data_IF_343029882360
#
_entry.id   IF_343029882360
#
_cell.length_a   1.000
_cell.length_b   1.000
_cell.length_c   1.000
_cell.angle_alpha   90.00
_cell.angle_beta   90.00
_cell.angle_gamma   90.00
#
_symmetry.space_group_name_H-M   'P 1'
#
loop_
_entity.id
_entity.type
_entity.pdbx_description
1 polymer ?
#
# COMPACT_ATOMS: atom_id res chain seq x y z
N UNK A 1 -3.66 -3.45 -13.23
CA UNK A 1 -3.99 -1.71 -12.20
C UNK A 1 -4.82 -0.66 -13.26
N UNK A 2 -5.15 -1.60 -14.67
CA UNK A 2 -5.63 -0.53 -15.58
C UNK A 2 -6.44 0.68 -15.65
N UNK A 3 -7.38 -0.36 -14.35
CA UNK A 3 -8.73 0.42 -13.91
C UNK A 3 -9.11 1.28 -12.53
N UNK A 4 -7.86 1.68 -11.88
CA UNK A 4 -7.71 2.40 -10.72
C UNK A 4 -7.31 3.80 -11.65
N UNK A 5 -7.13 4.07 -13.15
CA UNK A 5 -7.26 5.05 -13.61
C UNK A 5 -8.38 5.20 -14.77
N UNK A 6 -9.26 4.29 -14.69
CA UNK A 6 -10.77 4.42 -15.12
C UNK A 6 -11.51 5.65 -14.75
N UNK A 7 -12.28 6.41 -15.70
CA UNK A 7 -12.96 7.36 -15.88
C UNK A 7 -14.19 7.55 -14.55
N UNK A 8 -14.98 6.30 -14.58
CA UNK A 8 -15.25 5.98 -13.86
C UNK A 8 -15.19 6.09 -12.69
N UNK A 9 -14.00 5.40 -11.91
CA UNK A 9 -13.59 5.37 -11.07
C UNK A 9 -13.19 6.34 -10.63
N UNK A 10 -12.50 7.55 -11.23
CA UNK A 10 -12.45 8.59 -10.77
C UNK A 10 -13.55 9.81 -10.54
N UNK A 11 -14.86 9.45 -11.62
CA UNK A 11 -16.05 10.02 -11.05
C UNK A 11 -16.61 9.77 -10.09
N UNK A 12 -16.57 8.28 -9.41
CA UNK A 12 -17.06 7.95 -7.81
C UNK A 12 -15.68 8.50 -7.11
N UNK A 13 -15.06 8.72 -7.44
CA UNK A 13 -14.09 9.32 -6.11
C UNK A 13 -14.11 10.69 -6.20
N UNK A 14 -14.44 11.32 -7.11
CA UNK A 14 -15.20 12.77 -7.24
C UNK A 14 -16.18 13.01 -5.92
N UNK A 15 -17.47 12.67 -6.43
CA UNK A 15 -18.65 11.83 -5.89
C UNK A 15 -18.80 12.01 -4.49
N UNK A 16 -17.90 10.94 -4.41
CA UNK A 16 -17.88 10.37 -2.81
C UNK A 16 -16.57 10.78 -2.14
N UNK A 17 -16.10 11.54 -2.18
CA UNK A 17 -14.78 12.67 -1.60
C UNK A 17 -15.17 12.66 0.39
N UNK A 18 -13.94 11.72 0.34
CA UNK A 18 -13.80 11.45 1.85
C UNK A 18 -14.90 10.74 2.61
N UNK A 19 -15.94 10.07 1.92
CA UNK A 19 -16.43 9.36 2.70
C UNK A 19 -15.93 7.70 2.62
N UNK A 20 -15.93 7.03 3.94
CA UNK A 20 -15.35 5.84 4.41
C UNK A 20 -15.85 4.63 4.11
N UNK A 21 -17.17 4.56 3.51
CA UNK A 21 -17.81 3.48 3.20
C UNK A 21 -16.80 3.40 1.67
N UNK A 22 -16.13 4.42 1.30
CA UNK A 22 -15.65 4.04 -0.33
C UNK A 22 -14.44 2.89 0.23
N UNK A 23 -13.84 3.07 1.53
CA UNK A 23 -12.81 2.30 1.70
C UNK A 23 -13.08 0.99 1.89
N UNK A 24 -14.51 0.28 2.26
CA UNK A 24 -15.11 -1.11 1.63
C UNK A 24 -15.35 -1.23 0.86
N UNK A 25 -16.29 -0.49 -0.06
CA UNK A 25 -16.02 -0.94 -1.91
C UNK A 25 -14.63 -0.88 -1.95
N UNK A 26 -13.56 -0.28 -2.09
CA UNK A 26 -12.46 -0.02 -2.40
C UNK A 26 -11.91 -1.79 -2.55
N UNK A 27 -11.93 -2.23 -1.18
CA UNK A 27 -11.88 -3.47 -0.77
C UNK A 27 -12.23 -4.87 -1.83
N UNK A 28 -13.69 -4.51 -1.66
CA UNK A 28 -14.43 -5.69 -2.83
C UNK A 28 -13.93 -5.71 -4.09
N UNK A 29 -13.48 -4.28 -4.22
CA UNK A 29 -13.52 -4.02 -6.08
C UNK A 29 -12.26 -4.50 -6.52
N UNK A 30 -11.34 -4.20 -5.38
CA UNK A 30 -9.75 -4.88 -5.51
C UNK A 30 -9.68 -6.81 -5.60
N UNK A 31 -10.35 -7.24 -4.74
CA UNK A 31 -10.40 -8.44 -4.60
C UNK A 31 -11.50 -9.03 -5.69
N UNK A 32 -12.43 -8.20 -6.31
CA UNK A 32 -13.37 -8.97 -7.66
C UNK A 32 -12.68 -8.77 -8.63
N UNK A 33 -11.59 -8.41 -8.81
CA UNK A 33 -10.10 -7.76 -10.18
C UNK A 33 -9.46 -9.17 -9.89
N UNK A 34 -9.35 -9.39 -8.82
CA UNK A 34 -8.50 -10.63 -8.53
C UNK A 34 -9.42 -12.00 -9.17
N UNK A 35 -10.23 -11.84 -8.55
CA UNK A 35 -11.35 -13.16 -8.73
C UNK A 35 -12.28 -12.69 -10.00
N UNK A 36 -12.06 -12.67 -10.99
CA UNK A 36 -12.83 -12.36 -12.18
C UNK A 36 -13.93 -13.38 -12.60
N UNK A 37 -12.76 -14.34 -12.58
CA UNK A 37 -13.99 -16.05 -12.89
C UNK A 37 -15.13 -16.01 -11.88
N UNK A 38 -15.04 -15.61 -10.74
CA UNK A 38 -15.83 -15.78 -9.43
C UNK A 38 -16.78 -14.30 -9.09
N UNK A 39 -18.09 -13.99 -9.48
CA UNK A 39 -19.14 -13.06 -8.53
C UNK A 39 -18.89 -13.23 -7.34
N UNK A 40 -18.27 -12.53 -6.91
CA UNK A 40 -18.31 -12.26 -5.22
C UNK A 40 -19.64 -12.14 -4.66
N UNK A 41 -20.01 -13.16 -4.12
CA UNK A 41 -21.56 -12.92 -2.94
C UNK A 41 -21.66 -11.33 -2.26
N UNK A 42 -22.83 -10.74 -2.65
CA UNK A 42 -22.82 -9.30 -1.44
C UNK A 42 -22.98 -9.87 -0.20
N UNK A 43 -23.09 -8.44 0.08
CA UNK A 43 -22.71 -8.75 2.40
C UNK A 43 -23.47 -7.45 2.62
N UNK A 44 -23.87 -7.44 3.54
CA UNK A 44 -24.66 -6.85 4.49
C UNK A 44 -23.94 -6.46 5.53
N UNK A 45 -22.86 -5.35 5.99
CA UNK A 45 -22.36 -4.79 6.82
C UNK A 45 -22.85 -3.79 7.81
N UNK A 46 -22.57 -4.59 9.36
CA UNK A 46 -21.96 -3.44 10.63
C UNK A 46 -20.73 -3.06 10.68
N UNK A 47 -20.75 -1.70 10.86
CA UNK A 47 -19.27 -1.41 11.12
C UNK A 47 -18.96 -1.22 12.21
N UNK A 48 -18.13 -1.35 13.26
CA UNK A 48 -17.96 -0.56 14.57
C UNK A 48 -16.63 -1.05 14.66
N UNK A 49 -16.10 0.09 15.46
CA UNK A 49 -14.39 -0.13 16.11
C UNK A 49 -14.08 1.76 16.95
N UNK A 50 -13.21 1.29 17.61
CA UNK A 50 -12.92 2.24 18.99
C UNK A 50 -11.53 3.40 18.19
N UNK A 51 -10.86 2.60 16.91
CA UNK A 51 -9.32 3.10 16.49
C UNK A 51 -9.90 4.60 16.09
N UNK A 52 -9.08 5.73 16.74
CA UNK A 52 -9.21 7.15 16.26
C UNK A 52 -9.15 7.15 15.11
N UNK A 53 -10.54 7.97 14.64
CA UNK A 53 -10.70 8.60 13.32
C UNK A 53 -9.38 9.91 13.16
N UNK A 54 -8.96 10.11 12.11
CA UNK A 54 -7.52 10.44 11.56
C UNK A 54 -6.74 11.12 12.73
N UNK A 55 -6.39 10.07 13.37
CA UNK A 55 -5.32 9.97 14.73
C UNK A 55 -4.20 9.30 14.43
N UNK A 56 -3.69 9.44 12.96
CA UNK A 56 -2.53 8.46 12.53
C UNK A 56 -2.47 6.88 12.97
N UNK A 57 -3.93 6.23 13.55
CA UNK A 57 -3.99 5.06 13.97
C UNK A 57 -4.22 3.75 12.84
N UNK A 58 -4.26 4.53 11.30
CA UNK A 58 -4.38 3.53 10.20
C UNK A 58 -5.94 2.93 10.18
N UNK A 59 -7.15 3.89 10.98
CA UNK A 59 -8.39 3.29 10.66
C UNK A 59 -9.15 3.63 9.22
N UNK A 60 -8.62 3.45 8.48
CA UNK A 60 -8.82 3.60 6.94
C UNK A 60 -8.49 1.75 6.51
N UNK A 61 -7.24 1.73 6.77
CA UNK A 61 -6.36 0.53 6.45
C UNK A 61 -7.34 -0.52 6.99
N UNK A 62 -7.85 -0.29 8.61
CA UNK A 62 -8.87 -1.11 9.14
C UNK A 62 -9.62 -1.68 8.88
N UNK A 63 -10.53 -0.35 7.96
CA UNK A 63 -11.69 -0.99 7.03
C UNK A 63 -11.45 -1.55 6.41
N UNK A 64 -10.14 -1.62 5.17
CA UNK A 64 -10.34 -2.47 4.22
C UNK A 64 -9.63 -3.56 4.35
N UNK A 65 -9.00 -3.63 6.09
CA UNK A 65 -8.60 -5.34 6.00
C UNK A 65 -9.85 -5.74 6.63
N UNK A 66 -10.70 -5.43 7.20
CA UNK A 66 -11.64 -5.93 8.13
C UNK A 66 -12.72 -6.68 7.29
N UNK A 67 -12.84 -5.64 5.63
CA UNK A 67 -13.85 -5.70 4.92
C UNK A 67 -13.20 -6.56 4.03
N UNK A 68 -12.11 -7.25 3.83
CA UNK A 68 -11.56 -7.90 2.71
C UNK A 68 -10.81 -9.55 3.27
N UNK A 69 -11.14 -9.21 4.92
CA UNK A 69 -11.41 -10.71 5.35
C UNK A 69 -12.50 -11.03 5.48
N UNK A 70 -13.92 -10.12 5.77
CA UNK A 70 -15.32 -10.86 5.88
C UNK A 70 -15.34 -11.29 4.21
N UNK A 71 -14.94 -10.62 3.11
CA UNK A 71 -15.31 -10.86 1.72
C UNK A 71 -14.67 -12.25 1.92
N UNK A 72 -13.65 -12.55 1.52
CA UNK A 72 -12.59 -13.93 1.82
C UNK A 72 -13.40 -15.03 2.34
N UNK A 73 -14.00 -14.66 3.55
CA UNK A 73 -14.33 -15.19 4.47
C UNK A 73 -15.43 -15.88 3.59
N UNK A 74 -16.64 -15.25 3.60
CA UNK A 74 -18.17 -15.26 2.94
C UNK A 74 -17.80 -16.03 1.43
N UNK A 75 -16.89 -15.75 0.71
CA UNK A 75 -16.85 -16.12 -0.58
C UNK A 75 -15.86 -17.34 -0.76
N UNK A 76 -15.19 -17.96 0.27
CA UNK A 76 -14.65 -19.21 0.07
C UNK A 76 -13.12 -18.97 -0.21
N UNK A 77 -12.89 -17.89 -0.51
CA UNK A 77 -11.45 -17.44 -1.40
C UNK A 77 -10.25 -17.93 -0.86
N UNK A 78 -9.17 -18.77 -1.34
CA UNK A 78 -8.10 -19.06 -1.21
C UNK A 78 -6.78 -18.01 -1.37
N UNK A 79 -6.66 -17.57 -0.25
CA UNK A 79 -5.87 -16.20 -0.64
C UNK A 79 -4.60 -16.47 0.28
N UNK A 80 -3.28 -16.38 0.13
CA UNK A 80 -2.22 -16.41 1.29
C UNK A 80 -1.81 -15.18 1.46
N UNK A 81 -1.40 -15.29 3.12
CA UNK A 81 -1.54 -13.94 4.10
C UNK A 81 -0.83 -12.70 2.90
N UNK A 82 0.70 -13.06 2.05
CA UNK A 82 1.08 -11.89 1.95
C UNK A 82 0.47 -11.09 0.10
N UNK A 83 -0.48 -12.14 -0.65
CA UNK A 83 -1.31 -11.51 -1.02
C UNK A 83 -2.47 -10.76 -0.88
N UNK A 84 -2.57 -11.07 0.44
CA UNK A 84 -4.05 -10.71 1.30
C UNK A 84 -3.40 -9.24 1.56
N UNK A 85 -2.27 -8.89 1.91
CA UNK A 85 -1.41 -8.03 2.17
C UNK A 85 -1.64 -6.69 1.23
N UNK A 86 -1.26 -7.21 0.16
CA UNK A 86 -1.36 -6.91 -1.30
C UNK A 86 -2.53 -6.11 -1.86
N UNK A 87 -3.48 -6.92 -1.98
CA UNK A 87 -5.08 -6.25 -2.03
C UNK A 87 -5.49 -5.75 -1.39
N UNK A 88 -5.26 -5.81 0.01
CA UNK A 88 -5.47 -4.50 0.92
C UNK A 88 -4.80 -3.12 0.58
N UNK A 89 -3.59 -3.20 0.42
CA UNK A 89 -3.18 -1.92 0.35
C UNK A 89 -3.20 -1.45 -1.41
N UNK A 90 -3.17 -1.96 -2.28
CA UNK A 90 -3.55 -2.40 -3.33
C UNK A 90 -5.06 -1.10 -3.81
N UNK A 91 -5.97 -1.83 -2.69
CA UNK A 91 -7.60 -1.39 -2.53
C UNK A 91 -7.80 0.32 -2.11
N UNK A 92 -6.86 0.10 -1.43
CA UNK A 92 -6.36 1.56 -0.43
C UNK A 92 -6.45 2.45 -2.29
N UNK A 93 -5.69 2.13 -3.14
CA UNK A 93 -4.97 2.93 -4.13
C UNK A 93 -6.20 3.66 -5.47
N UNK A 94 -7.73 3.03 -5.00
CA UNK A 94 -8.94 3.43 -4.89
C UNK A 94 -9.31 4.56 -4.66
N UNK A 95 -9.33 4.47 -3.46
CA UNK A 95 -9.75 5.81 -2.38
C UNK A 95 -8.63 6.74 -2.88
N UNK A 96 -7.54 6.74 -3.78
CA UNK A 96 -6.88 7.78 -4.33
C UNK A 96 -5.20 8.12 -3.74
N UNK A 97 -5.23 7.55 -2.64
CA UNK A 97 -3.80 7.43 -2.05
C UNK A 97 -2.98 6.12 -2.23
N UNK A 98 -1.72 6.28 -2.41
CA UNK A 98 -0.72 5.32 -3.48
C UNK A 98 -0.36 4.76 -2.38
N UNK A 99 -0.40 4.78 -1.14
CA UNK A 99 0.19 4.28 0.23
C UNK A 99 0.71 2.76 -0.10
N UNK A 100 2.08 2.53 0.67
CA UNK A 100 2.41 1.36 1.04
C UNK A 100 1.64 0.50 1.86
N UNK A 101 1.80 -0.84 1.82
CA UNK A 101 0.70 -1.76 2.85
C UNK A 101 1.45 -2.01 3.98
N UNK A 102 1.89 -1.73 5.17
CA UNK A 102 2.68 -1.69 6.09
C UNK A 102 1.57 -1.74 7.12
N UNK A 103 0.61 -1.18 6.84
CA UNK A 103 -0.41 -1.11 8.03
C UNK A 103 -1.19 -2.57 7.47
N UNK A 104 -1.38 -2.52 6.81
CA UNK A 104 -2.39 -4.10 6.33
C UNK A 104 -1.55 -5.17 6.93
N UNK A 105 0.18 -4.96 6.99
CA UNK A 105 0.59 -5.76 7.25
C UNK A 105 0.78 -6.20 8.56
N UNK A 106 0.85 -5.00 9.22
CA UNK A 106 0.52 -5.47 10.74
C UNK A 106 -0.57 -5.83 11.46
N UNK A 107 -1.93 -5.15 10.60
CA UNK A 107 -2.93 -6.01 10.96
C UNK A 107 -2.92 -7.53 10.71
N UNK A 108 -2.83 -8.23 9.62
CA UNK A 108 -2.95 -9.14 9.33
C UNK A 108 -1.72 -10.36 10.17
N UNK A 109 -0.76 -9.79 10.45
CA UNK A 109 0.31 -10.52 11.16
C UNK A 109 0.30 -10.08 12.57
N UNK A 110 -0.80 -9.09 13.13
CA UNK A 110 -0.57 -9.20 14.39
C UNK A 110 -0.56 -9.74 15.11
N UNK A 111 -0.21 -10.03 16.50
CA UNK A 111 -0.50 -11.25 17.47
C UNK A 111 -0.53 -10.48 18.79
N UNK A 112 -1.88 -10.64 19.69
CA UNK A 112 -1.60 -10.32 21.25
C UNK A 112 -0.37 -10.82 21.94
N UNK A 113 0.57 -9.89 22.35
CA UNK A 113 1.52 -10.13 23.45
C UNK A 113 3.12 -10.61 22.69
N UNK A 114 2.73 -10.18 21.37
CA UNK A 114 4.29 -10.40 20.42
C UNK A 114 4.43 -9.45 19.66
N UNK A 115 5.34 -9.20 19.39
CA UNK A 115 6.01 -8.18 18.01
C UNK A 115 6.33 -8.79 17.19
N UNK A 116 5.79 -8.75 15.69
CA UNK A 116 5.60 -9.46 14.50
C UNK A 116 7.16 -8.74 13.45
N UNK A 117 7.89 -9.41 13.45
CA UNK A 117 9.08 -9.12 12.33
C UNK A 117 8.50 -9.75 11.13
N UNK A 118 8.08 -8.49 10.41
CA UNK A 118 7.85 -8.57 8.89
C UNK A 118 8.31 -8.33 8.11
N UNK A 119 8.88 -8.97 7.15
CA UNK A 119 9.84 -8.97 5.48
C UNK A 119 8.99 -7.53 4.88
N UNK A 120 8.95 -6.24 5.01
CA UNK A 120 8.71 -5.43 4.27
C UNK A 120 7.90 -5.58 2.88
N UNK A 121 9.41 -6.06 2.01
CA UNK A 121 9.05 -6.23 0.67
C UNK A 121 7.93 -7.94 0.43
N UNK A 122 7.33 -8.54 -0.12
CA UNK A 122 6.61 -9.47 -0.04
C UNK A 122 5.67 -10.01 1.08
N UNK A 123 5.54 -9.13 2.25
CA UNK A 123 5.11 -9.06 3.24
C UNK A 123 5.03 -10.68 4.26
N UNK A 124 6.03 -11.01 3.86
CA UNK A 124 6.31 -12.36 4.99
C UNK A 124 6.99 -12.22 6.59
N UNK A 125 5.98 -12.66 7.22
CA UNK A 125 5.78 -13.29 8.29
C UNK A 125 7.60 -14.24 8.64
N UNK A 126 8.23 -13.29 9.07
CA UNK A 126 9.92 -13.32 9.20
C UNK A 126 10.00 -14.52 10.90
N UNK A 127 9.57 -13.79 12.09
CA UNK A 127 9.36 -14.10 13.21
C UNK A 127 7.96 -13.45 14.23
N UNK A 128 8.34 -13.91 15.43
CA UNK A 128 7.42 -13.58 16.27
C UNK A 128 7.89 -13.61 17.17
N UNK A 129 8.11 -12.27 18.48
CA UNK A 129 8.94 -12.16 19.29
C UNK A 129 8.16 -11.56 20.73
N UNK A 130 7.45 -12.12 21.86
CA UNK A 130 7.51 -12.73 22.86
C UNK A 130 7.35 -10.73 23.26
N UNK A 131 6.40 -9.89 23.72
CA UNK A 131 6.42 -8.85 24.38
C UNK A 131 6.92 -8.73 25.58
N UNK A 132 7.72 -8.58 26.12
CA UNK A 132 8.71 -8.33 27.48
C UNK A 132 6.77 -8.00 28.27
N UNK A 133 6.55 -8.93 29.31
CA UNK A 133 5.77 -8.63 30.25
C UNK A 133 5.50 -7.57 31.40
N UNK A 134 7.01 -6.84 31.58
CA UNK A 134 7.29 -5.39 32.31
C UNK A 134 7.77 -4.19 31.89
N UNK A 135 7.01 -4.37 30.40
CA UNK A 135 7.17 -3.16 29.63
C UNK A 135 5.78 -3.12 29.13
N UNK A 136 5.54 -1.53 28.75
CA UNK A 136 4.43 -0.64 28.40
C UNK A 136 4.59 -0.30 26.99
N UNK A 137 4.01 -0.26 26.03
CA UNK A 137 4.00 0.95 24.73
C UNK A 137 2.92 1.78 25.12
N UNK A 138 4.00 3.01 25.36
CA UNK A 138 2.91 4.09 25.36
C UNK A 138 2.32 5.33 24.33
N UNK A 139 1.26 4.97 23.89
CA UNK A 139 0.87 6.40 22.51
C UNK A 139 0.44 7.63 23.45
N UNK A 140 0.77 8.61 22.70
CA UNK A 140 0.74 10.02 23.12
C UNK A 140 -0.03 10.53 21.78
N UNK A 141 -1.26 10.99 22.41
CA UNK A 141 -1.92 11.78 21.44
C UNK A 141 -1.49 13.39 21.56
N UNK A 142 -0.73 13.68 19.65
CA UNK A 142 -0.35 14.61 19.77
C UNK A 142 -1.76 15.91 19.69
N UNK A 143 -2.96 15.17 19.94
CA UNK A 143 -4.21 16.04 19.25
C UNK A 143 -3.94 17.05 17.95
N UNK A 144 -3.52 16.67 16.87
CA UNK A 144 -2.85 17.31 15.85
C UNK A 144 -3.96 16.18 14.80
N UNK A 145 -4.84 16.34 14.15
CA UNK A 145 -5.49 15.76 12.94
C UNK A 145 -4.99 15.83 11.92
N UNK A 146 -4.46 14.12 11.40
CA UNK A 146 -3.75 13.99 10.26
C UNK A 146 -4.78 14.76 8.69
N UNK A 147 -5.37 15.98 8.66
CA UNK A 147 -5.13 16.08 7.51
C UNK A 147 -4.63 15.58 6.20
N UNK A 148 -5.31 14.48 5.87
CA UNK A 148 -5.51 14.09 4.38
C UNK A 148 -6.00 15.06 3.51
N UNK A 149 -5.94 15.86 3.51
CA UNK A 149 -6.27 17.19 2.79
C UNK A 149 -5.43 16.78 1.11
N UNK A 150 -6.46 17.39 0.24
CA UNK A 150 -6.40 17.04 -1.28
C UNK A 150 -4.90 17.51 -1.39
N UNK A 151 -4.08 18.32 -0.97
CA UNK A 151 -3.15 18.56 -0.41
C UNK A 151 -1.68 17.82 -0.87
N UNK A 152 -1.60 17.41 1.03
CA UNK A 152 -1.23 16.00 1.21
C UNK A 152 -1.39 15.11 0.30
N UNK A 153 -2.18 14.28 -0.55
CA UNK A 153 -2.45 13.23 -1.52
C UNK A 153 -1.47 13.61 -2.34
N UNK A 154 -2.09 14.70 -3.20
CA UNK A 154 -1.48 15.20 -4.67
C UNK A 154 0.16 15.21 -4.34
N UNK A 155 0.80 15.64 -2.97
CA UNK A 155 2.37 15.52 -2.89
C UNK A 155 2.46 14.47 -2.48
N UNK A 156 2.50 13.19 -1.80
CA UNK A 156 2.42 12.27 -1.89
C UNK A 156 2.50 11.66 -2.93
N UNK A 157 1.22 11.57 -4.02
CA UNK A 157 1.06 10.64 -5.08
C UNK A 157 2.33 11.00 -6.16
N UNK A 158 2.34 12.77 -6.11
CA UNK A 158 3.90 13.30 -6.63
C UNK A 158 5.22 12.74 -6.49
N UNK A 159 5.56 12.43 -5.39
CA UNK A 159 6.44 11.45 -4.65
C UNK A 159 7.05 9.95 -5.01
N UNK A 160 5.56 9.62 -5.38
CA UNK A 160 5.90 7.74 -5.71
C UNK A 160 5.42 7.51 -7.64
N UNK A 161 5.06 9.08 -8.20
CA UNK A 161 5.38 9.05 -9.56
C UNK A 161 6.53 9.45 -10.22
N UNK A 162 7.45 10.19 -8.79
CA UNK A 162 8.82 10.40 -9.27
C UNK A 162 10.29 9.59 -9.04
N UNK A 163 9.35 8.55 -8.22
CA UNK A 163 10.16 7.06 -8.20
C UNK A 163 9.70 6.04 -9.60
N UNK A 164 8.63 6.03 -9.97
CA UNK A 164 8.36 5.18 -11.04
C UNK A 164 8.95 5.96 -12.49
N UNK A 165 8.69 7.62 -12.47
CA UNK A 165 9.42 8.12 -13.93
C UNK A 165 11.55 8.05 -13.29
N UNK A 166 12.15 7.99 -12.35
CA UNK A 166 13.30 7.70 -12.21
C UNK A 166 13.65 6.39 -12.79
N UNK A 167 12.98 4.89 -12.41
CA UNK A 167 13.13 3.64 -12.33
C UNK A 167 13.12 3.69 -14.18
N UNK A 168 12.00 4.52 -14.70
CA UNK A 168 11.72 4.46 -16.41
C UNK A 168 12.73 5.24 -16.58
N UNK A 169 13.32 6.35 -16.37
CA UNK A 169 14.58 7.02 -16.98
C UNK A 169 16.23 5.99 -17.00
N UNK A 170 16.27 5.23 -15.57
CA UNK A 170 17.37 4.45 -15.38
C UNK A 170 16.81 3.39 -17.11
N UNK A 171 16.06 2.87 -17.16
CA UNK A 171 15.84 2.09 -18.28
C UNK A 171 16.17 2.20 -19.75
N UNK A 172 15.54 3.50 -19.64
CA UNK A 172 15.74 4.11 -21.13
C UNK A 172 17.23 4.52 -21.21
N UNK A 173 17.95 5.16 -20.14
CA UNK A 173 19.60 5.14 -20.15
C UNK A 173 20.66 4.17 -20.05
N UNK A 174 20.15 2.79 -19.02
CA UNK A 174 21.00 1.78 -18.68
C UNK A 174 20.02 0.26 -19.39
N UNK A 175 19.44 0.29 -20.35
CA UNK A 175 19.01 -1.16 -20.77
C UNK A 175 19.30 -2.26 -20.66
N UNK A 176 20.44 -2.14 -19.68
CA UNK A 176 20.92 -3.77 -19.37
C UNK A 176 20.43 -3.51 -17.71
N UNK A 177 19.92 -2.61 -16.97
CA UNK A 177 19.24 -2.68 -15.77
C UNK A 177 17.72 -2.89 -16.37
N UNK A 178 17.29 -2.81 -16.93
CA UNK A 178 15.74 -2.88 -17.53
C UNK A 178 15.19 -4.13 -16.92
N UNK A 179 15.49 -5.38 -17.30
CA UNK A 179 15.42 -6.45 -16.56
C UNK A 179 15.18 -6.87 -14.75
N UNK A 180 15.93 -6.10 -14.64
CA UNK A 180 16.88 -6.04 -13.34
C UNK A 180 16.33 -5.41 -12.35
N UNK A 181 16.04 -4.02 -12.30
CA UNK A 181 15.22 -2.98 -11.77
C UNK A 181 13.60 -2.78 -11.93
N UNK A 182 12.76 -3.50 -11.08
CA UNK A 182 11.49 -3.02 -11.04
C UNK A 182 11.03 -1.69 -10.03
N UNK A 183 12.18 -1.72 -8.92
CA UNK A 183 11.74 -0.76 -7.98
C UNK A 183 13.05 -0.18 -7.49
N UNK A 184 13.02 0.90 -6.88
CA UNK A 184 13.82 1.46 -6.40
C UNK A 184 14.94 0.98 -5.53
N UNK A 185 14.40 -0.18 -4.63
CA UNK A 185 15.39 -1.07 -4.05
C UNK A 185 16.03 -1.85 -4.90
N UNK A 186 15.82 -2.58 -5.59
CA UNK A 186 16.48 -3.18 -6.93
C UNK A 186 17.99 -2.46 -6.95
N UNK A 187 18.09 -1.06 -7.36
CA UNK A 187 19.20 -0.11 -7.11
C UNK A 187 20.16 -0.72 -6.40
N UNK A 188 20.83 -1.58 -6.30
CA UNK A 188 22.01 -1.74 -4.82
C UNK A 188 23.09 -3.00 -5.70
N UNK A 189 24.27 -3.20 -4.93
CA UNK A 189 25.47 -3.50 -5.82
C UNK A 189 24.99 -5.00 -6.20
N UNK A 190 24.20 -5.52 -5.02
CA UNK A 190 24.30 -7.10 -4.41
C UNK A 190 23.37 -7.74 -5.94
N UNK A 191 22.13 -6.83 -6.40
CA UNK A 191 21.54 -7.21 -6.78
C UNK A 191 22.06 -6.83 -8.62
N UNK A 192 22.57 -6.13 -8.83
CA UNK A 192 22.94 -5.30 -10.28
C UNK A 192 23.92 -5.82 -10.91
N UNK A 193 25.03 -6.46 -9.41
CA UNK A 193 26.72 -7.00 -9.75
C UNK A 193 27.34 -6.08 -9.98
N UNK A 194 27.45 -5.12 -9.57
CA UNK A 194 28.10 -3.72 -9.70
C UNK A 194 28.87 -2.97 -8.48
N UNK A 195 29.50 -2.02 -8.62
CA UNK A 195 30.16 -1.60 -7.23
C UNK A 195 29.18 -0.85 -6.89
N UNK A 196 29.71 0.22 -5.72
CA UNK A 196 28.54 1.30 -5.31
C UNK A 196 28.79 2.51 -5.79
N UNK A 197 30.28 2.64 -6.52
CA UNK A 197 30.97 3.68 -7.12
C UNK A 197 29.24 3.57 -8.36
N UNK A 198 29.16 3.34 -9.10
CA UNK A 198 28.58 2.69 -10.37
C UNK A 198 27.05 2.83 -9.87
N UNK A 199 26.52 2.21 -8.88
CA UNK A 199 25.38 2.83 -8.38
C UNK A 199 25.14 4.73 -8.02
N UNK A 200 26.28 4.82 -7.48
CA UNK A 200 26.23 6.14 -7.41
C UNK A 200 26.23 7.16 -8.60
N UNK A 201 26.95 6.60 -9.80
CA UNK A 201 26.55 7.17 -10.98
C UNK A 201 25.68 7.08 -11.77
N UNK A 202 24.94 5.86 -11.72
CA UNK A 202 23.24 5.91 -12.09
C UNK A 202 22.10 7.00 -11.37
N UNK A 203 22.71 6.86 -9.93
CA UNK A 203 21.78 7.95 -9.23
C UNK A 203 21.90 9.40 -9.67
N UNK A 204 22.97 9.95 -9.62
CA UNK A 204 23.82 11.13 -9.62
C UNK A 204 23.57 11.39 -11.29
N UNK A 205 23.02 10.53 -12.02
CA UNK A 205 22.77 10.72 -13.36
C UNK A 205 21.37 11.18 -13.33
N UNK A 206 20.41 10.93 -12.30
CA UNK A 206 18.92 10.94 -12.52
C UNK A 206 18.89 12.97 -12.88
N UNK A 207 17.82 13.22 -13.69
CA UNK A 207 17.34 14.40 -13.98
C UNK A 207 16.55 14.75 -12.17
N UNK A 208 17.20 15.93 -12.13
CA UNK A 208 16.06 16.99 -11.07
C UNK A 208 15.13 17.20 -11.36
N UNK A 209 14.68 17.09 -12.57
CA UNK A 209 13.34 17.39 -13.04
C UNK A 209 12.66 16.98 -14.21
N UNK A 210 11.69 16.41 -14.27
CA UNK A 210 10.98 16.14 -15.71
C UNK A 210 10.09 16.86 -16.21
N UNK A 211 10.20 17.22 -17.64
CA UNK A 211 8.57 17.56 -17.82
C UNK A 211 7.55 16.50 -18.40
N UNK A 212 6.39 16.62 -18.67
CA UNK A 212 5.57 15.57 -19.00
C UNK A 212 5.88 15.51 -20.67
N UNK A 213 6.51 16.07 -21.82
CA UNK A 213 7.10 15.72 -22.92
C UNK A 213 8.47 14.94 -22.89
N UNK A 214 9.22 14.61 -21.74
CA UNK A 214 10.27 13.96 -21.85
C UNK A 214 9.78 12.34 -20.87
#
# INVERSE_FOLDING_TARGET
LSCVNSLELQRRLRQSAGHWSFYIEAAIMRLQMEYRQQKLVGMNLVVSGNIPVAAGMSSSSALVVSTAEAAVALNGLDVVPRQFVNFCGEGEWFVGTRGGSADHAAMKFGAKGAVSHVKFHDFDLLSRVRFPEDHHLVVCNSFLQAKKAAGARAIFNSRVGSYLLGIAWIHAKYPQYAPLVQFVRDICPDHLGVDLAQIYRVILGLPKSVTAQE
#
